data_IF_328524992007
#
_entry.id   IF_328524992007
#
_cell.length_a   1.000
_cell.length_b   1.000
_cell.length_c   1.000
_cell.angle_alpha   90.00
_cell.angle_beta   90.00
_cell.angle_gamma   90.00
#
_symmetry.space_group_name_H-M   'P 1'
#
loop_
_entity.id
_entity.type
_entity.pdbx_description
1 polymer ?
#
# COMPACT_ATOMS: atom_id res chain seq x y z
N UNK A 1 -7.06 -4.82 10.77
CA UNK A 1 -7.55 -4.07 9.37
C UNK A 1 -9.09 -4.76 9.42
N UNK A 2 -9.53 -3.37 8.86
CA UNK A 2 -11.34 -3.16 8.23
C UNK A 2 -11.60 -4.16 7.84
N UNK A 3 -12.48 -4.90 8.05
CA UNK A 3 -13.05 -6.46 7.39
C UNK A 3 -13.96 -5.94 6.05
N UNK A 4 -14.51 -4.53 6.25
CA UNK A 4 -15.93 -4.21 5.18
C UNK A 4 -14.98 -2.99 4.40
N UNK A 5 -13.58 -2.40 4.38
CA UNK A 5 -12.71 -2.06 3.00
C UNK A 5 -13.17 -2.58 1.92
N UNK A 6 -13.14 -1.42 0.87
CA UNK A 6 -13.35 -1.51 -0.85
C UNK A 6 -12.32 -2.44 -1.43
N UNK A 7 -10.73 -1.22 -0.51
CA UNK A 7 -9.57 -1.67 -1.02
C UNK A 7 -8.57 -1.69 0.17
N UNK A 8 -7.57 -2.30 0.43
CA UNK A 8 -6.47 -2.15 1.09
C UNK A 8 -5.36 -2.03 0.69
N UNK A 9 -4.60 -0.82 0.29
CA UNK A 9 -3.04 -0.53 -0.07
C UNK A 9 -2.13 -0.87 1.09
N UNK A 10 -1.45 -1.75 0.72
CA UNK A 10 -0.38 -2.09 1.43
C UNK A 10 1.04 -1.48 1.02
N UNK A 11 1.72 -1.34 1.98
CA UNK A 11 3.19 -0.43 1.55
C UNK A 11 4.30 -1.80 1.07
N UNK A 12 4.40 -2.96 1.73
CA UNK A 12 4.80 -4.46 1.48
C UNK A 12 4.10 -5.06 1.39
N UNK A 13 4.72 -6.86 1.05
CA UNK A 13 4.04 -7.22 0.70
C UNK A 13 4.23 -8.21 2.40
N UNK A 14 4.66 -7.89 3.50
CA UNK A 14 4.24 -8.59 4.84
C UNK A 14 2.84 -8.10 5.02
N UNK A 15 3.09 -6.35 5.12
CA UNK A 15 1.91 -6.22 5.36
C UNK A 15 0.44 -7.01 4.67
N UNK A 16 1.00 -6.98 3.60
CA UNK A 16 -0.57 -8.14 2.75
C UNK A 16 -0.70 -8.71 3.34
N UNK A 17 0.59 -9.66 3.94
CA UNK A 17 0.25 -11.23 4.06
C UNK A 17 -0.49 -11.22 5.51
N UNK A 18 -0.38 -9.90 6.34
CA UNK A 18 -0.95 -9.42 7.39
C UNK A 18 -2.24 -9.32 7.50
N UNK A 19 -2.51 -8.31 6.12
CA UNK A 19 -4.08 -8.02 5.90
C UNK A 19 -4.92 -9.42 5.39
N UNK A 20 -4.12 -10.61 4.91
CA UNK A 20 -4.96 -11.82 4.66
C UNK A 20 -5.31 -12.50 5.40
N UNK A 21 -3.85 -12.46 6.86
CA UNK A 21 -4.45 -13.24 8.18
C UNK A 21 -5.53 -12.22 9.07
N UNK A 22 -5.62 -11.44 9.10
CA UNK A 22 -6.85 -10.57 9.18
C UNK A 22 -8.08 -10.54 8.80
N UNK A 23 -8.31 -11.69 7.71
CA UNK A 23 -9.77 -11.84 7.31
C UNK A 23 -9.92 -11.32 5.78
N UNK A 24 -8.85 -10.44 4.90
CA UNK A 24 -9.10 -9.71 4.07
C UNK A 24 -9.18 -10.50 3.05
N UNK A 25 -9.98 -10.34 1.80
CA UNK A 25 -10.10 -10.98 0.80
C UNK A 25 -8.74 -10.60 -0.20
N UNK A 26 -8.18 -11.60 -1.38
CA UNK A 26 -6.78 -11.02 -1.98
C UNK A 26 -7.44 -10.25 -3.28
N UNK A 27 -8.44 -10.18 -3.29
CA UNK A 27 -8.92 -8.65 -4.32
C UNK A 27 -9.44 -7.65 -3.84
N UNK A 28 -8.94 -7.82 -2.48
CA UNK A 28 -9.37 -6.10 -1.81
C UNK A 28 -8.08 -5.58 -1.30
N UNK A 29 -7.12 -6.86 -1.60
CA UNK A 29 -5.71 -6.29 -1.40
C UNK A 29 -4.73 -5.72 -2.73
N UNK A 30 -3.97 -4.76 -2.16
CA UNK A 30 -3.21 -4.39 -3.17
C UNK A 30 -1.63 -3.85 -2.70
N UNK A 31 -0.46 -4.16 -3.39
CA UNK A 31 0.98 -3.60 -3.06
C UNK A 31 1.73 -2.74 -3.98
N UNK A 32 1.36 -0.97 -3.70
CA UNK A 32 1.89 -0.37 -4.60
C UNK A 32 2.84 0.62 -3.89
N UNK A 33 3.37 0.24 -2.39
CA UNK A 33 4.05 0.98 -1.48
C UNK A 33 3.78 1.95 -0.74
N UNK A 34 4.27 2.60 -0.10
CA UNK A 34 3.98 4.06 0.95
C UNK A 34 4.08 5.06 -0.19
N UNK A 35 3.10 6.07 -0.32
CA UNK A 35 2.42 6.63 -1.17
C UNK A 35 3.07 8.18 -0.86
N UNK A 36 4.10 8.85 -1.43
CA UNK A 36 5.09 9.68 -1.34
C UNK A 36 4.52 10.76 -2.15
N UNK A 37 4.73 12.08 -1.68
CA UNK A 37 4.07 13.04 -1.86
C UNK A 37 4.71 13.37 -3.46
N UNK A 38 3.83 13.75 -4.62
CA UNK A 38 5.06 13.81 -5.85
C UNK A 38 6.04 14.42 -6.17
N UNK A 39 5.96 15.76 -5.52
CA UNK A 39 7.02 16.50 -5.26
C UNK A 39 8.84 15.86 -5.03
N UNK A 40 8.21 15.07 -4.31
CA UNK A 40 9.80 13.83 -4.02
C UNK A 40 10.54 13.34 -4.68
N UNK A 41 9.24 12.66 -5.73
CA UNK A 41 9.96 11.81 -6.55
C UNK A 41 10.23 12.32 -7.65
N UNK A 42 10.44 13.96 -7.98
CA UNK A 42 10.84 14.60 -9.02
C UNK A 42 12.57 14.94 -8.13
N UNK A 43 13.29 14.50 -9.90
CA UNK A 43 14.57 15.35 -9.15
C UNK A 43 14.94 16.20 -9.06
N UNK A 44 15.63 16.49 -8.12
CA UNK A 44 15.81 17.78 -7.80
C UNK A 44 17.12 18.41 -8.66
N UNK A 45 17.09 19.72 -9.48
CA UNK A 45 18.03 20.31 -10.28
C UNK A 45 19.30 20.05 -9.70
N UNK A 46 20.22 19.99 -10.17
CA UNK A 46 21.85 20.28 -9.79
C UNK A 46 22.01 21.91 -9.38
N UNK A 47 22.60 22.20 -8.92
CA UNK A 47 22.94 23.84 -8.59
C UNK A 47 24.06 23.95 -9.99
#
# INVERSE_FOLDING_TARGET
FHKLVTRCYCPTAEVAKRALRAGLKHSQIKVYGLPVRPSFVKPIRPK
#
